data_IF_441128772427
#
_entry.id   IF_441128772427
#
_cell.length_a   1.000
_cell.length_b   1.000
_cell.length_c   1.000
_cell.angle_alpha   90.00
_cell.angle_beta   90.00
_cell.angle_gamma   90.00
#
_symmetry.space_group_name_H-M   'P 1'
#
loop_
_entity.id
_entity.type
_entity.pdbx_description
1 polymer ?
#
# COMPACT_ATOMS: atom_id res chain seq x y z
N UNK A 1 -23.12 2.48 13.41
CA UNK A 1 -21.71 1.34 13.07
C UNK A 1 -22.81 0.46 11.83
N UNK A 2 -21.86 0.25 10.75
CA UNK A 2 -22.09 -0.66 9.81
C UNK A 2 -22.57 -2.08 10.18
N UNK A 3 -23.54 -2.80 9.27
CA UNK A 3 -23.77 -4.31 9.18
C UNK A 3 -22.35 -5.05 9.10
N UNK A 4 -22.20 -6.17 10.00
CA UNK A 4 -20.83 -6.46 9.96
C UNK A 4 -20.57 -8.05 8.95
N UNK A 5 -21.62 -7.83 8.31
CA UNK A 5 -21.76 -8.95 6.98
C UNK A 5 -21.89 -7.79 5.45
N UNK A 6 -21.88 -6.28 5.60
CA UNK A 6 -21.61 -5.58 4.58
C UNK A 6 -19.65 -5.08 4.48
N UNK A 7 -19.15 -5.16 6.07
CA UNK A 7 -18.44 -5.16 6.23
C UNK A 7 -16.70 -6.50 6.05
N UNK A 8 -17.73 -7.67 6.07
CA UNK A 8 -16.65 -8.90 5.75
C UNK A 8 -15.87 -8.93 4.13
N UNK A 9 -16.29 -8.83 3.13
CA UNK A 9 -16.16 -8.50 2.14
C UNK A 9 -14.72 -7.32 1.91
N UNK A 10 -15.34 -6.50 2.73
CA UNK A 10 -14.26 -4.69 2.63
C UNK A 10 -12.68 -5.59 2.78
N UNK A 11 -13.15 -6.47 3.80
CA UNK A 11 -11.91 -7.03 5.16
C UNK A 11 -11.30 -7.53 4.37
N UNK A 12 -12.14 -9.04 3.54
CA UNK A 12 -11.15 -9.61 3.05
C UNK A 12 -10.21 -9.42 1.82
N UNK A 13 -11.06 -8.30 1.15
CA UNK A 13 -10.57 -7.87 -0.18
C UNK A 13 -8.88 -7.12 0.04
N UNK A 14 -9.44 -6.18 1.48
CA UNK A 14 -7.69 -5.69 2.03
C UNK A 14 -7.16 -6.33 2.58
N UNK A 15 -7.31 -7.62 3.34
CA UNK A 15 -6.36 -8.42 3.28
C UNK A 15 -5.76 -9.35 2.34
N UNK A 16 -6.66 -10.03 1.14
CA UNK A 16 -5.48 -10.63 0.13
C UNK A 16 -4.70 -9.62 -0.46
N UNK A 17 -5.33 -8.03 -0.87
CA UNK A 17 -4.03 -7.33 -1.82
C UNK A 17 -3.26 -7.43 -0.20
N UNK A 18 -3.04 -6.63 0.85
CA UNK A 18 -1.81 -6.45 1.91
C UNK A 18 -1.30 -8.10 1.93
N UNK A 19 -1.72 -9.21 1.76
CA UNK A 19 -1.06 -10.18 1.72
C UNK A 19 -0.30 -10.62 0.27
N UNK A 20 -0.94 -10.07 -0.50
CA UNK A 20 -0.31 -10.39 -2.27
C UNK A 20 0.78 -9.41 -1.71
N UNK A 21 0.40 -8.13 -1.31
CA UNK A 21 2.13 -7.26 -1.73
C UNK A 21 2.88 -7.65 -1.01
N UNK A 22 2.97 -7.93 1.12
CA UNK A 22 3.70 -8.59 1.29
C UNK A 22 4.62 -9.83 0.89
N UNK A 23 4.10 -10.66 0.55
CA UNK A 23 4.54 -11.60 -0.74
C UNK A 23 5.57 -11.05 -1.20
N UNK A 24 5.48 -10.19 -2.29
CA UNK A 24 6.25 -9.81 -3.55
C UNK A 24 7.60 -8.99 -2.96
N UNK A 25 7.19 -8.23 -1.43
CA UNK A 25 8.16 -7.43 -0.78
C UNK A 25 9.24 -8.41 0.07
N UNK A 26 8.99 -9.31 0.59
CA UNK A 26 9.71 -10.29 1.13
C UNK A 26 9.83 -11.05 0.05
N UNK A 27 9.55 -11.34 -1.49
CA UNK A 27 10.35 -12.29 -2.31
C UNK A 27 11.19 -11.27 -2.45
N UNK A 28 11.34 -9.76 -3.26
CA UNK A 28 12.65 -9.02 -3.52
C UNK A 28 13.19 -8.87 -2.46
N UNK A 29 13.07 -8.80 -1.28
CA UNK A 29 14.28 -8.72 0.24
C UNK A 29 15.27 -10.02 -0.01
N UNK A 30 13.93 -11.31 -0.35
CA UNK A 30 15.06 -12.60 -0.31
C UNK A 30 15.96 -12.35 -1.43
N UNK A 31 15.69 -11.90 -2.67
CA UNK A 31 16.35 -11.50 -3.85
C UNK A 31 17.81 -10.53 -4.16
N UNK A 32 17.47 -9.81 -2.80
CA UNK A 32 18.78 -8.82 -2.21
C UNK A 32 18.08 -7.62 -3.42
N UNK A 33 16.99 -7.55 -3.91
CA UNK A 33 16.56 -6.33 -4.66
C UNK A 33 16.12 -4.93 -3.41
N UNK A 34 15.77 -5.40 -2.31
CA UNK A 34 15.64 -4.82 -1.11
C UNK A 34 16.27 -4.87 0.09
N UNK A 35 16.40 -3.75 0.47
CA UNK A 35 17.22 -3.88 2.07
C UNK A 35 16.37 -5.16 3.16
N UNK A 36 17.46 -5.65 3.72
CA UNK A 36 17.20 -6.47 4.50
C UNK A 36 16.62 -6.16 6.15
N UNK A 37 16.58 -4.75 6.00
CA UNK A 37 16.10 -3.62 7.00
C UNK A 37 14.19 -3.65 6.78
N UNK A 38 13.97 -3.42 5.52
CA UNK A 38 12.73 -3.02 5.87
C UNK A 38 12.17 -4.23 6.02
N UNK A 39 10.93 -4.07 6.64
CA UNK A 39 9.35 -4.76 7.13
C UNK A 39 8.86 -5.08 5.71
N UNK A 40 8.26 -6.36 5.37
CA UNK A 40 7.78 -6.48 4.10
C UNK A 40 5.83 -6.19 4.79
N UNK A 41 5.42 -6.95 5.65
CA UNK A 41 4.25 -6.32 6.17
C UNK A 41 3.44 -4.73 6.36
N UNK A 42 4.60 -4.17 7.60
CA UNK A 42 4.23 -2.92 7.58
C UNK A 42 4.32 -1.99 6.82
N UNK A 43 5.12 -2.60 5.35
CA UNK A 43 5.78 -1.49 4.09
C UNK A 43 4.42 -1.78 3.14
N UNK A 44 3.83 -3.33 2.85
CA UNK A 44 2.42 -3.69 2.54
C UNK A 44 1.20 -2.81 2.86
N UNK A 45 1.40 -2.80 4.49
CA UNK A 45 -0.27 -1.94 5.01
C UNK A 45 0.24 -0.62 4.69
N UNK A 46 1.14 0.33 4.75
CA UNK A 46 1.55 1.58 4.20
C UNK A 46 1.33 1.34 3.02
N UNK A 47 1.59 1.10 1.77
CA UNK A 47 1.46 0.77 1.09
C UNK A 47 -0.36 1.23 0.35
N UNK A 48 -1.17 0.16 0.94
CA UNK A 48 -2.24 0.09 1.06
C UNK A 48 -3.06 1.00 1.51
N UNK A 49 -2.59 1.63 2.69
CA UNK A 49 -3.12 3.07 3.39
C UNK A 49 -2.70 4.41 2.87
N UNK A 50 -1.58 4.32 2.14
CA UNK A 50 -1.53 5.75 1.13
C UNK A 50 -2.28 5.34 -0.31
N UNK A 51 -2.40 4.45 -1.07
CA UNK A 51 -3.50 4.10 -2.11
C UNK A 51 -4.87 4.30 -1.12
N UNK A 52 -5.76 4.46 -0.69
CA UNK A 52 -6.89 4.59 -0.15
C UNK A 52 -6.81 6.06 0.01
N UNK A 53 -5.75 6.39 0.85
CA UNK A 53 -5.26 7.70 1.43
C UNK A 53 -5.73 8.98 0.23
N UNK A 54 -4.75 8.24 -0.72
CA UNK A 54 -4.82 9.14 -1.95
C UNK A 54 -5.99 9.52 -2.69
N UNK A 55 -6.77 8.24 -3.02
CA UNK A 55 -8.38 8.43 -3.55
C UNK A 55 -8.81 9.31 -2.54
N UNK A 56 -9.18 9.53 -1.36
CA UNK A 56 -9.67 10.43 -0.47
C UNK A 56 -9.04 11.80 -0.66
N UNK A 57 -7.96 12.30 -0.99
CA UNK A 57 -7.50 12.92 -1.04
C UNK A 57 -7.83 13.61 -2.07
N UNK A 58 -7.42 12.84 -3.73
CA UNK A 58 -7.66 13.29 -4.86
C UNK A 58 -9.62 14.26 -5.00
N UNK A 59 -10.33 12.92 -4.04
CA UNK A 59 -11.93 13.13 -4.53
C UNK A 59 -12.12 14.74 -3.91
N UNK A 60 -11.45 15.03 -2.84
CA UNK A 60 -11.41 16.42 -1.44
C UNK A 60 -10.86 17.51 -2.10
N UNK A 61 -10.12 16.87 -3.21
CA UNK A 61 -9.37 18.26 -4.05
C UNK A 61 -9.87 18.39 -5.52
N UNK A 62 -10.82 17.43 -5.95
CA UNK A 62 -11.09 17.65 -7.84
C UNK A 62 -10.09 17.39 -8.19
N UNK A 63 -9.22 16.53 -8.26
CA UNK A 63 -7.89 16.81 -8.91
C UNK A 63 -7.26 15.02 -9.04
N UNK A 64 -7.03 14.70 -10.02
CA UNK A 64 -6.67 13.59 -10.35
C UNK A 64 -4.75 13.47 -10.07
N UNK A 65 -4.26 14.57 -10.32
CA UNK A 65 -3.02 14.80 -10.09
C UNK A 65 -2.43 14.93 -8.51
N UNK A 66 -3.56 14.72 -7.58
CA UNK A 66 -3.38 14.68 -6.32
C UNK A 66 -2.80 12.90 -5.75
N UNK A 67 -3.84 12.15 -6.02
CA UNK A 67 -3.53 10.90 -6.56
C UNK A 67 -2.34 10.12 -7.10
N UNK A 68 -1.52 10.73 -8.28
CA UNK A 68 -0.72 10.68 -9.32
C UNK A 68 0.79 10.44 -7.84
N UNK A 69 0.24 12.02 -7.11
CA UNK A 69 1.34 12.50 -6.26
C UNK A 69 1.69 11.57 -5.34
N UNK A 70 0.56 11.24 -4.39
CA UNK A 70 0.14 10.43 -3.72
C UNK A 70 1.26 8.98 -3.65
N UNK A 71 0.94 8.22 -4.85
CA UNK A 71 1.31 7.03 -5.39
C UNK A 71 3.31 7.24 -5.75
N UNK A 72 3.60 8.36 -6.68
CA UNK A 72 4.57 8.63 -6.68
C UNK A 72 5.37 9.00 -5.19
N UNK A 73 4.79 9.69 -4.62
CA UNK A 73 5.63 9.25 -2.85
C UNK A 73 5.90 8.40 -2.18
N UNK A 74 4.55 7.48 -2.17
CA UNK A 74 5.00 6.42 -1.91
C UNK A 74 6.16 5.48 -2.11
N UNK A 75 5.83 5.18 -3.56
CA UNK A 75 6.92 4.66 -4.34
C UNK A 75 8.53 5.37 -4.30
N UNK A 76 9.02 6.50 -4.43
CA UNK A 76 10.00 7.20 -3.97
C UNK A 76 10.33 6.65 -2.45
N UNK A 77 9.54 6.64 -1.28
CA UNK A 77 9.69 6.18 -0.35
C UNK A 77 10.38 4.63 -0.27
N UNK A 78 9.51 4.05 -1.01
CA UNK A 78 10.07 2.21 -0.96
C UNK A 78 11.31 2.53 -1.76
N UNK A 79 11.81 3.16 -2.88
CA UNK A 79 12.67 3.08 -3.83
C UNK A 79 13.89 3.54 -3.01
N UNK A 80 13.88 4.21 -1.76
CA UNK A 80 14.99 4.67 -0.30
C UNK A 80 15.53 3.07 -0.25
N UNK A 81 14.67 2.29 -0.07
CA UNK A 81 15.47 0.93 0.54
C UNK A 81 15.43 0.18 -1.06
N UNK A 82 15.44 0.22 -2.06
CA UNK A 82 16.10 -0.63 -3.08
C UNK A 82 17.52 -0.69 -3.18
N UNK A 83 18.15 -1.96 -3.63
CA UNK A 83 19.53 -1.96 -3.26
C UNK A 83 20.48 -1.74 -4.71
#
# INVERSE_FOLDING_TARGET
MADPDLRRPVEETFAWLTDRLTGLLAEGRANGELDTGLDPASTATALVAVLQGGYVLARAADSVEVYARAMNGALGLLTAHVR
#
